data_IF_948520186214
#
_entry.id   IF_948520186214
#
_cell.length_a   1.000
_cell.length_b   1.000
_cell.length_c   1.000
_cell.angle_alpha   90.00
_cell.angle_beta   90.00
_cell.angle_gamma   90.00
#
_symmetry.space_group_name_H-M   'P 1'
#
loop_
_entity.id
_entity.type
_entity.pdbx_description
1 polymer ?
#
# COMPACT_ATOMS: atom_id res chain seq x y z
N UNK A 1 0.13 18.80 24.75
CA UNK A 1 -0.30 17.33 25.22
C UNK A 1 0.49 16.51 23.74
N UNK A 2 0.98 15.58 23.90
CA UNK A 2 1.38 14.46 22.76
C UNK A 2 2.02 14.94 21.51
N UNK A 3 2.94 15.45 21.60
CA UNK A 3 4.09 15.48 20.21
C UNK A 3 5.09 14.47 20.30
N UNK A 4 5.28 13.63 21.30
CA UNK A 4 6.81 12.95 21.35
C UNK A 4 5.97 11.84 20.19
N UNK A 5 4.25 11.08 20.16
CA UNK A 5 3.70 9.65 19.47
C UNK A 5 3.62 9.96 18.31
N UNK A 6 3.69 11.42 17.67
CA UNK A 6 3.90 11.80 16.03
C UNK A 6 4.89 11.55 15.73
N UNK A 7 5.82 12.20 16.11
CA UNK A 7 7.72 11.40 15.67
C UNK A 7 7.66 9.94 16.13
N UNK A 8 7.84 9.37 17.28
CA UNK A 8 7.50 8.27 17.62
C UNK A 8 6.90 7.41 15.97
N UNK A 9 5.81 7.79 15.68
CA UNK A 9 5.06 7.16 14.54
C UNK A 9 5.48 7.18 13.49
N UNK A 10 6.47 8.23 12.69
CA UNK A 10 6.67 8.92 11.67
C UNK A 10 8.11 7.80 11.61
N UNK A 11 9.14 7.63 12.35
CA UNK A 11 9.94 7.16 12.25
C UNK A 11 9.73 5.63 11.97
N UNK A 12 8.96 4.97 12.72
CA UNK A 12 8.34 3.66 12.90
C UNK A 12 7.86 3.60 11.04
N UNK A 13 7.04 4.51 10.73
CA UNK A 13 6.80 4.26 9.39
C UNK A 13 7.99 4.35 8.65
N UNK A 14 9.04 5.71 8.97
CA UNK A 14 10.19 5.75 7.49
C UNK A 14 10.91 4.08 8.04
N UNK A 15 11.17 3.93 9.16
CA UNK A 15 11.96 2.28 9.38
C UNK A 15 10.87 1.15 7.96
N UNK A 16 9.76 0.86 8.58
CA UNK A 16 9.32 0.07 7.59
C UNK A 16 8.93 0.52 6.34
N UNK A 17 8.93 1.67 5.73
CA UNK A 17 9.24 1.59 3.94
C UNK A 17 10.16 1.64 3.66
N UNK A 18 11.55 1.96 4.39
CA UNK A 18 12.71 1.71 4.15
C UNK A 18 13.09 0.00 4.05
N UNK A 19 12.89 -0.80 5.28
CA UNK A 19 12.79 -2.03 5.66
C UNK A 19 12.08 -3.03 4.16
N UNK A 20 10.79 -2.39 3.40
CA UNK A 20 9.81 -2.51 2.72
C UNK A 20 10.28 -3.00 1.94
N UNK A 21 10.43 -1.48 0.80
CA UNK A 21 10.53 -1.29 -0.16
C UNK A 21 12.10 0.15 -0.62
N UNK A 22 13.13 -0.40 -0.90
CA UNK A 22 14.41 0.23 -0.36
C UNK A 22 14.66 1.34 -1.91
N UNK A 23 14.21 0.72 -2.62
CA UNK A 23 14.08 1.77 -3.62
C UNK A 23 13.15 2.22 -4.25
N UNK A 24 11.94 2.85 -3.52
CA UNK A 24 10.66 3.33 -3.80
C UNK A 24 11.06 4.69 -3.73
N UNK A 25 11.00 5.31 -5.12
CA UNK A 25 11.09 6.78 -5.87
C UNK A 25 10.32 7.71 -4.38
N UNK A 26 10.99 9.03 -4.68
CA UNK A 26 11.26 9.73 -3.43
C UNK A 26 9.07 10.32 -3.16
N UNK A 27 8.76 10.59 -4.51
CA UNK A 27 7.29 11.43 -4.57
C UNK A 27 6.42 9.91 -4.16
N UNK A 28 6.57 8.75 -4.55
CA UNK A 28 5.71 7.44 -4.29
C UNK A 28 6.29 7.27 -2.61
N UNK A 29 6.95 7.31 -2.25
CA UNK A 29 7.63 7.55 -0.97
C UNK A 29 7.08 8.78 0.18
N UNK A 30 7.13 9.65 -0.33
CA UNK A 30 5.89 10.65 0.36
C UNK A 30 4.48 10.27 0.48
N UNK A 31 3.64 10.10 -0.19
CA UNK A 31 2.29 9.54 -0.76
C UNK A 31 2.22 8.27 -0.22
N UNK A 32 3.13 7.36 -0.14
CA UNK A 32 2.89 6.32 1.32
C UNK A 32 2.94 6.39 2.55
N UNK A 33 3.62 7.47 2.98
CA UNK A 33 4.12 8.16 4.71
C UNK A 33 2.79 8.53 4.91
N UNK A 34 1.93 9.50 4.04
CA UNK A 34 0.70 10.35 4.33
C UNK A 34 0.02 9.21 4.52
N UNK A 35 -0.25 8.10 3.61
CA UNK A 35 -1.57 7.59 3.30
C UNK A 35 -1.49 6.18 4.50
N UNK A 36 0.31 6.21 5.21
CA UNK A 36 0.69 4.86 6.37
C UNK A 36 -0.27 5.52 7.24
N UNK A 37 -0.04 7.53 7.67
CA UNK A 37 -0.41 8.13 9.08
C UNK A 37 -1.89 8.40 8.87
N UNK A 38 -2.92 8.62 7.66
CA UNK A 38 -4.71 8.59 7.63
C UNK A 38 -4.98 8.06 8.65
N UNK A 39 -5.70 8.59 9.40
CA UNK A 39 -6.97 8.05 10.49
C UNK A 39 -7.13 6.75 10.58
N UNK A 40 -7.63 6.17 9.56
CA UNK A 40 -7.75 4.84 8.97
C UNK A 40 -6.38 3.60 9.27
N UNK A 41 -5.26 4.32 8.96
CA UNK A 41 -4.20 3.32 9.27
C UNK A 41 -3.61 3.53 10.49
N UNK A 42 -3.39 4.76 10.98
CA UNK A 42 -2.05 5.16 12.28
C UNK A 42 -2.73 4.40 13.19
N UNK A 43 -3.56 3.86 13.33
CA UNK A 43 -4.22 2.43 14.72
C UNK A 43 -3.53 1.35 14.62
N UNK A 44 -3.03 1.15 13.17
CA UNK A 44 -2.46 -0.52 13.06
C UNK A 44 -0.71 -0.29 13.45
N UNK A 45 -0.16 -1.51 13.55
CA UNK A 45 1.47 -1.69 13.44
C UNK A 45 1.77 -0.89 12.00
N UNK A 46 2.93 0.17 12.66
CA UNK A 46 3.46 0.39 11.46
C UNK A 46 3.43 -0.54 10.05
N UNK A 47 4.91 -1.73 10.17
CA UNK A 47 4.55 -2.78 8.92
C UNK A 47 2.84 -2.70 8.03
N UNK A 48 2.19 -2.72 9.10
CA UNK A 48 1.14 -3.22 8.62
C UNK A 48 0.22 -1.80 7.62
N UNK A 49 0.20 -0.86 8.44
CA UNK A 49 0.05 0.09 7.36
C UNK A 49 0.46 0.88 6.46
N UNK A 50 1.72 0.80 6.44
CA UNK A 50 3.31 0.77 4.95
C UNK A 50 2.64 -0.35 4.33
N UNK A 51 2.15 -1.76 5.04
CA UNK A 51 1.95 -2.69 3.96
C UNK A 51 0.87 -2.15 2.47
N UNK A 52 -0.05 -1.41 3.70
CA UNK A 52 -1.53 -1.11 3.03
C UNK A 52 -1.48 -0.23 2.27
N UNK A 53 -0.88 1.04 2.82
CA UNK A 53 -0.31 1.97 2.31
C UNK A 53 0.12 2.06 0.84
N UNK A 54 1.24 0.71 0.35
CA UNK A 54 1.95 0.90 -0.81
C UNK A 54 1.47 -0.10 -1.61
N UNK A 55 0.45 -1.20 -1.42
CA UNK A 55 -0.23 -1.88 -1.93
C UNK A 55 -1.32 -0.51 -2.93
N UNK A 56 -1.81 0.09 -1.66
CA UNK A 56 -2.94 0.86 -2.08
C UNK A 56 -2.41 2.02 -3.41
N UNK A 57 -1.37 2.20 -2.86
CA UNK A 57 -0.64 3.45 -3.68
C UNK A 57 -0.23 3.04 -5.02
N UNK A 58 -0.07 1.77 -5.33
CA UNK A 58 0.66 1.39 -6.32
C UNK A 58 -0.20 1.09 -6.90
N UNK A 59 -1.59 0.15 -6.24
CA UNK A 59 -2.96 -0.31 -7.09
C UNK A 59 -3.77 1.71 -7.93
N UNK A 60 -3.43 2.32 -7.53
CA UNK A 60 -4.37 3.80 -8.00
C UNK A 60 -3.27 4.36 -8.83
N UNK A 61 -1.81 4.43 -8.93
CA UNK A 61 -1.22 5.53 -9.30
C UNK A 61 -0.29 4.77 -10.66
N UNK A 62 -0.15 3.23 -10.48
CA UNK A 62 0.94 2.58 -11.42
C UNK A 62 -0.10 1.62 -12.24
N UNK A 63 -1.13 1.39 -11.90
CA UNK A 63 -1.97 0.28 -12.44
C UNK A 63 -3.26 0.70 -13.14
N UNK A 64 -3.73 0.29 -14.09
CA UNK A 64 -4.67 0.51 -14.36
C UNK A 64 -6.34 0.40 -13.76
N UNK A 65 -6.02 0.65 -12.50
CA UNK A 65 -7.31 -0.03 -11.27
C UNK A 65 -8.57 0.90 -11.77
N UNK A 66 -8.05 2.05 -11.55
CA UNK A 66 -9.12 2.93 -11.48
C UNK A 66 -9.59 3.17 -13.49
N UNK A 67 -9.25 2.77 -14.19
CA UNK A 67 -9.74 2.94 -15.39
C UNK A 67 -10.60 1.86 -15.79
N UNK A 68 -10.30 0.59 -15.41
CA UNK A 68 -11.19 -0.73 -15.08
C UNK A 68 -12.46 -0.33 -14.29
N UNK A 69 -12.52 0.50 -12.69
CA UNK A 69 -13.58 0.92 -12.37
C UNK A 69 -14.47 1.74 -13.38
N UNK A 70 -13.88 2.39 -13.71
CA UNK A 70 -14.63 3.48 -14.43
C UNK A 70 -15.34 2.80 -16.38
N UNK A 71 -14.78 2.04 -16.56
CA UNK A 71 -15.13 0.69 -17.33
C UNK A 71 -15.88 -0.32 -17.05
N UNK A 72 -16.75 -0.21 -15.46
CA UNK A 72 -17.53 -0.70 -14.95
C UNK A 72 -17.15 -2.42 -14.36
N UNK A 73 -16.03 -2.94 -14.33
CA UNK A 73 -15.50 -3.61 -13.44
C UNK A 73 -15.91 -3.56 -11.97
N UNK A 74 -16.16 -4.77 -11.82
CA UNK A 74 -16.32 -4.78 -10.05
C UNK A 74 -15.15 -4.93 -9.53
N UNK A 75 -14.95 -4.44 -8.12
CA UNK A 75 -13.18 -4.02 -7.26
C UNK A 75 -12.68 -5.51 -7.59
N UNK A 76 -13.38 -6.72 -7.27
CA UNK A 76 -12.43 -8.27 -7.27
C UNK A 76 -11.89 -8.18 -8.91
N UNK A 77 -12.45 -8.44 -9.74
CA UNK A 77 -12.55 -8.56 -10.82
C UNK A 77 -10.75 -7.34 -11.15
N UNK A 78 -11.39 -5.73 -10.95
CA UNK A 78 -10.39 -4.86 -11.59
C UNK A 78 -9.10 -5.15 -10.22
N UNK A 79 -8.94 -5.51 -9.18
CA UNK A 79 -8.03 -5.78 -8.44
C UNK A 79 -7.28 -7.20 -8.93
N UNK A 80 -7.68 -8.33 -9.55
CA UNK A 80 -7.13 -9.20 -9.83
C UNK A 80 -6.45 -8.73 -11.48
N UNK A 81 -6.96 -8.28 -11.93
CA UNK A 81 -6.12 -7.75 -13.02
C UNK A 81 -4.84 -7.31 -12.82
N UNK A 82 -5.08 -6.31 -11.81
CA UNK A 82 -3.30 -5.72 -11.70
C UNK A 82 -2.96 -6.39 -10.60
N UNK A 83 -2.59 -7.12 -10.59
CA UNK A 83 -1.81 -7.93 -9.21
C UNK A 83 -0.65 -7.89 -9.73
N UNK A 84 -0.60 -8.71 -10.74
CA UNK A 84 0.75 -8.69 -11.88
C UNK A 84 1.74 -7.50 -12.00
N UNK A 85 0.93 -6.26 -11.99
CA UNK A 85 1.52 -4.78 -12.01
C UNK A 85 2.06 -4.36 -11.12
N UNK A 86 1.11 -4.59 -9.98
CA UNK A 86 1.30 -4.17 -8.59
C UNK A 86 2.77 -4.93 -8.40
N UNK A 87 3.05 -6.24 -8.80
CA UNK A 87 4.33 -6.93 -8.09
C UNK A 87 5.29 -6.65 -9.14
N UNK A 88 5.24 -5.71 -10.15
CA UNK A 88 6.11 -5.52 -11.39
C UNK A 88 6.85 -4.16 -10.76
N UNK A 89 6.24 -3.16 -10.16
CA UNK A 89 6.50 -2.48 -9.39
C UNK A 89 7.06 -2.32 -8.32
N UNK A 90 6.08 -3.64 -7.15
CA UNK A 90 7.11 -3.92 -6.26
C UNK A 90 8.63 -4.69 -6.07
N UNK A 91 8.35 -5.19 -7.29
CA UNK A 91 10.05 -5.44 -7.76
C UNK A 91 11.00 -5.16 -8.24
N UNK A 92 10.62 -3.71 -8.88
CA UNK A 92 11.34 -2.57 -9.37
C UNK A 92 11.95 -1.61 -8.20
N UNK A 93 10.98 -1.56 -6.99
CA UNK A 93 11.67 -0.94 -5.35
C UNK A 93 12.49 -2.06 -5.22
N UNK A 94 12.61 -3.03 -5.43
CA UNK A 94 13.43 -4.71 -4.54
C UNK A 94 12.29 -4.56 -3.27
N UNK A 95 11.26 -4.95 -3.38
CA UNK A 95 10.16 -5.09 -2.09
C UNK A 95 10.62 -6.63 -1.78
N UNK A 96 10.53 -6.16 -0.37
CA UNK A 96 11.15 -7.33 0.44
C UNK A 96 9.75 -8.68 0.59
N UNK A 97 8.41 -7.76 -0.16
CA UNK A 97 7.25 -8.81 0.34
C UNK A 97 6.42 -8.36 -1.06
N UNK A 98 6.19 -9.22 -2.04
CA UNK A 98 5.12 -9.11 -3.06
C UNK A 98 3.89 -9.52 -2.76
N UNK A 99 2.37 -9.17 -3.48
CA UNK A 99 1.10 -9.42 -3.49
C UNK A 99 0.96 -10.94 -3.84
N UNK A 100 0.11 -11.60 -2.79
CA UNK A 100 -0.13 -12.87 -3.71
C UNK A 100 -1.86 -12.66 -4.19
N UNK A 101 -1.97 -12.99 -5.19
CA UNK A 101 -3.28 -12.73 -5.95
C UNK A 101 -4.47 -13.83 -5.22
N UNK A 102 -4.32 -14.78 -4.42
CA UNK A 102 -5.04 -15.54 -4.04
C UNK A 102 -5.12 -14.49 -2.24
N UNK A 103 -4.53 -13.94 -1.34
CA UNK A 103 -4.61 -13.29 -0.36
C UNK A 103 -5.55 -11.99 -0.68
N UNK A 104 -5.50 -11.38 -1.89
CA UNK A 104 -6.10 -10.00 -2.27
C UNK A 104 -7.66 -10.59 -1.84
N UNK A 105 -8.48 -11.62 -2.63
CA UNK A 105 -9.24 -12.49 -2.91
C UNK A 105 -9.98 -13.01 -1.16
N UNK A 106 -9.08 -12.72 -0.04
CA UNK A 106 -9.56 -13.40 1.41
C UNK A 106 -9.84 -11.80 2.24
N UNK A 107 -9.44 -10.59 1.68
CA UNK A 107 -9.43 -9.56 2.56
C UNK A 107 -11.12 -8.57 2.09
N UNK A 108 -11.81 -9.25 1.13
CA UNK A 108 -13.45 -9.36 0.80
C UNK A 108 -14.01 -10.03 2.29
N UNK A 109 -13.71 -10.70 3.09
CA UNK A 109 -14.55 -11.31 3.64
C UNK A 109 -14.62 -10.63 5.61
N UNK A 110 -13.45 -9.69 5.24
CA UNK A 110 -13.82 -8.70 6.52
C UNK A 110 -14.59 -7.06 6.11
N UNK A 111 -15.15 -7.04 5.25
CA UNK A 111 -15.97 -5.47 5.15
C UNK A 111 -17.28 -5.71 4.96
N UNK A 112 -18.35 -6.78 5.65
CA UNK A 112 -19.52 -6.88 5.70
C UNK A 112 -20.28 -7.11 6.76
#
# INVERSE_FOLDING_TARGET
MTRRASTARHRAVDKALTLLAPLTPYSDAEAIRALADDRKLRTLPATIAVWIATVSHVRHEHTEYDELLDEGYDRDAARHFVVDRINEVLTRWRATRLLDPEEESLENNLDS
#
